data_IF_048635084530
#
_entry.id   IF_048635084530
#
_cell.length_a   1.000
_cell.length_b   1.000
_cell.length_c   1.000
_cell.angle_alpha   90.00
_cell.angle_beta   90.00
_cell.angle_gamma   90.00
#
_symmetry.space_group_name_H-M   'P 1'
#
loop_
_entity.id
_entity.type
_entity.pdbx_description
1 polymer ?
#
# COMPACT_ATOMS: atom_id res chain seq x y z
N UNK A 1 3.21 4.12 -8.51
CA UNK A 1 2.63 3.10 -7.92
C UNK A 1 0.90 3.04 -8.27
N UNK A 2 1.00 4.06 -7.19
CA UNK A 2 -0.78 4.57 -7.35
C UNK A 2 -1.87 5.34 -8.33
N UNK A 3 -0.53 5.52 -9.51
CA UNK A 3 -1.25 5.92 -10.47
C UNK A 3 -1.40 4.60 -11.88
N UNK A 4 -0.60 3.47 -11.52
CA UNK A 4 -0.93 2.38 -12.59
C UNK A 4 -2.31 1.49 -11.88
N UNK A 5 -2.22 1.21 -10.27
CA UNK A 5 -3.29 0.40 -9.66
C UNK A 5 -4.58 1.28 -10.27
N UNK A 6 -4.68 2.67 -10.11
CA UNK A 6 -5.62 3.35 -10.74
C UNK A 6 -6.35 2.70 -11.82
N UNK A 7 -5.25 2.99 -12.78
CA UNK A 7 -5.41 2.42 -14.31
C UNK A 7 -6.32 1.35 -14.07
N UNK A 8 -5.82 0.18 -13.60
CA UNK A 8 -6.50 -1.46 -13.59
C UNK A 8 -7.58 -1.54 -12.86
N UNK A 9 -7.85 -0.18 -12.03
CA UNK A 9 -8.94 -0.23 -11.22
C UNK A 9 -9.81 0.36 -11.96
N UNK A 10 -10.03 1.41 -12.78
CA UNK A 10 -10.80 2.09 -14.14
C UNK A 10 -11.74 1.05 -14.60
N UNK A 11 -11.37 -0.04 -14.65
CA UNK A 11 -12.36 -1.24 -15.69
C UNK A 11 -13.22 -1.95 -14.21
N UNK A 12 -12.74 -1.55 -13.12
CA UNK A 12 -14.34 -2.11 -12.29
C UNK A 12 -14.54 -0.59 -11.27
N UNK A 13 -14.97 0.59 -12.23
CA UNK A 13 -15.49 1.74 -12.26
C UNK A 13 -14.84 1.79 -11.02
N UNK A 14 -13.77 2.19 -10.24
CA UNK A 14 -13.55 2.64 -9.00
C UNK A 14 -11.88 3.14 -8.79
N UNK A 15 -11.49 4.21 -9.80
CA UNK A 15 -10.19 4.32 -9.81
C UNK A 15 -9.74 5.38 -8.70
N UNK A 16 -10.47 5.83 -7.46
CA UNK A 16 -9.72 6.43 -6.29
C UNK A 16 -9.79 5.58 -5.89
N UNK A 17 -10.40 4.10 -5.19
CA UNK A 17 -10.27 3.38 -4.63
C UNK A 17 -8.89 2.33 -5.26
N UNK A 18 -8.31 2.53 -6.53
CA UNK A 18 -7.15 1.65 -6.93
C UNK A 18 -6.66 2.99 -6.81
N UNK A 19 -5.92 3.95 -7.05
CA UNK A 19 -5.41 5.08 -6.77
C UNK A 19 -5.28 5.34 -5.21
N UNK A 20 -5.47 5.36 -4.24
CA UNK A 20 -5.59 5.27 -3.06
C UNK A 20 -4.76 4.11 -1.73
N UNK A 21 -5.29 2.38 -2.93
CA UNK A 21 -4.83 1.57 -2.52
C UNK A 21 -3.32 1.26 -2.74
N UNK A 22 -3.06 1.74 -3.85
CA UNK A 22 -1.26 1.91 -4.73
C UNK A 22 -0.56 2.64 -3.77
N UNK A 23 -1.22 3.88 -3.39
CA UNK A 23 -0.92 4.95 -2.42
C UNK A 23 0.06 4.22 -1.01
N UNK A 24 -1.26 3.88 -0.91
CA UNK A 24 -1.18 3.67 1.36
C UNK A 24 -0.52 1.95 1.50
N UNK A 25 -0.45 1.31 0.35
CA UNK A 25 -0.16 -0.08 0.87
C UNK A 25 1.70 -0.44 1.36
N UNK A 26 2.07 0.05 0.88
CA UNK A 26 3.36 0.73 1.43
C UNK A 26 3.63 1.47 1.99
N UNK A 27 2.53 1.96 3.09
CA UNK A 27 2.97 3.09 4.48
C UNK A 27 3.59 2.64 5.63
N UNK A 28 3.80 1.48 5.77
CA UNK A 28 4.59 0.97 6.92
C UNK A 28 6.17 1.29 6.40
N UNK A 29 6.49 1.67 4.97
CA UNK A 29 7.91 1.38 4.82
C UNK A 29 8.27 2.40 4.97
N UNK A 30 7.73 3.34 5.77
CA UNK A 30 8.33 4.64 6.39
C UNK A 30 8.66 4.27 7.84
N UNK A 31 8.27 3.23 8.57
CA UNK A 31 8.77 2.98 9.58
C UNK A 31 10.35 2.34 9.97
N UNK A 32 10.59 3.56 11.02
CA UNK A 32 12.12 3.76 11.03
C UNK A 32 13.17 2.49 11.18
N UNK A 33 12.50 1.13 11.69
CA UNK A 33 12.85 -0.22 11.34
C UNK A 33 13.24 -1.23 10.14
N UNK A 34 11.89 -0.40 9.41
CA UNK A 34 11.78 -0.75 7.60
C UNK A 34 13.10 0.01 7.12
N UNK A 35 13.20 1.36 7.31
CA UNK A 35 13.99 2.45 6.88
C UNK A 35 15.64 2.04 7.16
N UNK A 36 15.77 1.52 8.11
CA UNK A 36 17.16 0.82 8.73
C UNK A 36 17.93 -0.22 8.18
N UNK A 37 16.47 -1.49 7.82
CA UNK A 37 16.34 -2.67 6.77
C UNK A 37 16.94 -2.21 5.94
N UNK A 38 15.97 -1.20 5.00
CA UNK A 38 16.32 -0.89 3.61
C UNK A 38 18.36 -0.43 3.60
N UNK A 39 18.70 0.48 4.67
CA UNK A 39 19.94 1.36 4.88
C UNK A 39 21.11 -0.46 4.80
N UNK A 40 20.68 -0.98 5.86
CA UNK A 40 21.16 -2.15 5.54
C UNK A 40 21.72 -3.06 4.29
N UNK A 41 20.59 -2.91 3.61
CA UNK A 41 20.56 -3.95 2.05
C UNK A 41 21.09 -3.32 1.16
N UNK A 42 20.93 -2.32 1.25
CA UNK A 42 21.92 -0.93 0.45
C UNK A 42 23.44 -1.01 0.66
N UNK A 43 23.96 -1.22 1.65
CA UNK A 43 25.44 -1.78 2.29
C UNK A 43 25.29 -3.33 2.03
N UNK A 44 24.91 -4.19 1.55
CA UNK A 44 24.81 -5.27 1.49
C UNK A 44 24.82 -6.05 2.35
N UNK A 45 24.75 -5.73 3.74
CA UNK A 45 24.86 -6.55 4.99
C UNK A 45 23.18 -7.49 5.10
N UNK A 46 23.57 -8.21 5.77
CA UNK A 46 22.41 -9.71 6.17
C UNK A 46 21.20 -9.27 6.51
N UNK A 47 20.31 -9.01 5.92
CA UNK A 47 19.05 -8.93 6.43
C UNK A 47 18.85 -9.69 7.91
N UNK A 48 19.04 -9.21 8.84
CA UNK A 48 18.64 -9.74 10.29
C UNK A 48 17.05 -10.41 10.70
N UNK A 49 16.11 -9.31 10.23
CA UNK A 49 14.70 -9.63 9.99
C UNK A 49 13.93 -8.41 9.36
N UNK A 50 13.01 -9.54 8.59
CA UNK A 50 11.61 -8.81 8.35
C UNK A 50 10.82 -7.96 9.22
N UNK A 51 10.54 -6.86 8.47
CA UNK A 51 9.84 -5.94 8.94
C UNK A 51 8.45 -6.08 8.46
N UNK A 52 7.26 -5.94 9.36
CA UNK A 52 5.97 -6.06 8.76
C UNK A 52 5.48 -4.42 8.41
N UNK A 53 5.29 -4.51 7.22
CA UNK A 53 4.61 -3.12 6.91
C UNK A 53 2.92 -2.56 6.14
N UNK A 54 3.05 -3.92 5.58
CA UNK A 54 1.66 -3.72 4.57
C UNK A 54 0.23 -3.04 6.67
N UNK A 55 0.38 -3.86 7.74
CA UNK A 55 -0.19 -3.81 8.85
C UNK A 55 -0.58 -1.54 8.69
N UNK A 56 0.44 -1.20 8.52
CA UNK A 56 0.46 0.27 8.59
C UNK A 56 -0.40 0.77 7.77
N UNK A 57 -0.66 0.97 6.02
CA UNK A 57 -1.43 1.20 5.40
C UNK A 57 -2.99 0.77 5.60
N UNK A 58 -2.62 -0.60 6.38
CA UNK A 58 -4.32 -1.06 6.45
C UNK A 58 -5.08 -0.24 7.62
N UNK A 59 -4.41 -0.13 8.86
CA UNK A 59 -4.43 0.81 9.71
C UNK A 59 -5.14 1.89 9.59
N UNK A 60 -4.19 2.75 8.47
CA UNK A 60 -4.86 4.04 8.03
C UNK A 60 -6.34 3.97 7.36
N UNK A 61 -6.33 3.11 6.20
CA UNK A 61 -7.73 2.82 5.75
C UNK A 61 -8.52 2.54 6.60
N UNK A 62 -8.25 1.71 7.40
CA UNK A 62 -9.43 1.44 8.50
C UNK A 62 -9.95 2.32 9.33
N UNK A 63 -8.94 3.37 10.00
CA UNK A 63 -9.31 4.19 10.71
C UNK A 63 -10.28 5.45 9.86
N UNK A 64 -10.06 5.83 8.62
CA UNK A 64 -10.69 6.30 7.54
C UNK A 64 -12.45 5.51 7.40
N UNK A 65 -12.64 4.84 7.85
CA UNK A 65 -13.50 4.14 7.71
C UNK A 65 -13.98 3.37 6.51
N UNK A 66 -12.76 2.43 5.82
CA UNK A 66 -12.81 2.39 4.42
C UNK A 66 -12.19 0.95 4.57
N UNK A 67 -13.32 -0.17 5.13
CA UNK A 67 -13.01 -1.35 5.40
C UNK A 67 -12.25 -2.57 4.53
N UNK A 68 -13.09 -1.71 2.76
CA UNK A 68 -12.42 -2.51 1.85
C UNK A 68 -11.12 -2.59 1.37
N UNK A 69 -10.68 -0.63 1.59
CA UNK A 69 -9.31 -0.80 1.46
C UNK A 69 -8.34 -1.34 2.46
N UNK A 70 -9.02 -1.57 4.03
CA UNK A 70 -7.71 -2.05 4.64
C UNK A 70 -8.00 -3.20 4.60
N UNK A 71 -8.46 -3.80 4.38
CA UNK A 71 -8.35 -6.13 3.53
C UNK A 71 -7.64 -6.11 2.56
N UNK A 72 -7.42 -5.12 1.79
CA UNK A 72 -6.72 -5.20 0.84
C UNK A 72 -5.19 -4.89 0.84
N UNK A 73 -4.82 -3.68 1.69
CA UNK A 73 -3.83 -3.27 1.49
C UNK A 73 -3.20 -4.27 2.61
N UNK A 74 -3.75 -5.10 3.90
CA UNK A 74 -3.67 -5.91 4.61
C UNK A 74 -2.75 -7.21 3.53
N UNK A 75 -3.32 -7.42 2.75
CA UNK A 75 -3.59 -8.80 2.24
C UNK A 75 -2.29 -8.56 1.08
N UNK A 76 -1.76 -7.97 0.95
CA UNK A 76 -1.24 -7.27 -0.59
C UNK A 76 0.16 -8.54 -0.68
N UNK A 77 0.54 -8.93 0.71
CA UNK A 77 1.87 -9.95 0.27
C UNK A 77 1.24 -11.29 1.17
N UNK A 78 0.28 -11.28 1.74
CA UNK A 78 0.34 -12.44 2.60
C UNK A 78 -1.52 -12.93 1.97
N UNK A 79 -2.48 -12.56 0.77
CA UNK A 79 -3.59 -12.89 0.69
C UNK A 79 -4.29 -12.30 1.55
N UNK A 80 -6.08 -12.22 0.87
CA UNK A 80 -7.02 -11.47 1.74
C UNK A 80 -7.04 -12.19 3.38
N UNK A 81 -7.42 -11.35 4.25
CA UNK A 81 -7.64 -12.04 5.83
C UNK A 81 -8.91 -11.75 5.66
N UNK A 82 -9.60 -13.07 6.91
CA UNK A 82 -10.58 -12.46 7.17
C UNK A 82 -11.26 -11.30 7.90
N UNK A 83 -12.52 -10.29 8.49
CA UNK A 83 -12.43 -9.28 8.75
C UNK A 83 -12.41 -8.96 10.05
N UNK A 84 -12.25 -10.35 10.55
CA UNK A 84 -12.19 -10.60 12.23
C UNK A 84 -10.92 -10.26 12.56
N UNK A 85 -9.72 -11.33 11.64
CA UNK A 85 -8.39 -11.61 11.75
C UNK A 85 -8.10 -9.84 11.71
N UNK A 86 -8.23 -9.32 10.77
CA UNK A 86 -7.66 -7.97 10.30
C UNK A 86 -7.83 -7.06 11.30
N UNK A 87 -8.77 -6.77 11.83
CA UNK A 87 -9.38 -6.09 13.11
C UNK A 87 -8.13 -6.51 14.47
N UNK A 88 -8.24 -7.90 14.86
CA UNK A 88 -7.04 -8.54 15.65
C UNK A 88 -5.77 -7.95 15.08
N UNK A 89 -5.52 -8.21 14.38
CA UNK A 89 -3.71 -7.38 14.32
C UNK A 89 -3.64 -6.47 14.20
N UNK A 90 -4.98 -5.30 13.79
CA UNK A 90 -4.55 -3.62 13.32
C UNK A 90 -4.83 -3.12 15.06
N UNK A 91 -5.55 -3.81 16.07
CA UNK A 91 -5.93 -3.13 17.45
C UNK A 91 -4.26 -3.71 18.37
N UNK A 92 -3.34 -4.51 17.26
CA UNK A 92 -1.96 -4.50 17.81
C UNK A 92 -1.20 -4.25 17.27
N UNK A 93 -1.44 -2.73 16.68
CA UNK A 93 -0.48 -1.87 16.07
C UNK A 93 -0.07 -1.16 17.43
N UNK A 94 1.22 -0.88 17.37
CA UNK A 94 2.08 -0.06 18.15
C UNK A 94 1.98 1.45 17.75
N UNK A 95 1.08 2.32 18.51
CA UNK A 95 0.63 3.81 18.77
C UNK A 95 1.43 4.59 18.46
N UNK A 96 3.01 4.73 19.05
CA UNK A 96 3.99 5.58 18.55
C UNK A 96 5.12 5.18 17.63
N UNK A 97 4.87 3.65 17.13
CA UNK A 97 5.41 3.49 15.87
C UNK A 97 4.49 3.96 14.63
N UNK A 98 3.27 4.04 14.82
CA UNK A 98 2.36 4.55 13.58
C UNK A 98 2.21 6.07 13.57
N UNK A 99 2.76 6.85 14.78
CA UNK A 99 2.32 8.29 14.56
C UNK A 99 3.89 8.87 14.10
N UNK A 100 5.06 7.73 14.25
CA UNK A 100 5.85 8.20 13.72
C UNK A 100 6.20 8.48 12.04
N UNK A 101 5.57 7.01 12.06
CA UNK A 101 4.80 6.65 10.30
C UNK A 101 4.07 7.54 9.55
N UNK A 102 3.37 7.90 10.43
CA UNK A 102 2.29 9.42 9.76
C UNK A 102 2.87 10.32 9.67
N UNK A 103 3.91 10.63 10.34
CA UNK A 103 4.37 12.28 10.70
C UNK A 103 5.67 12.14 9.28
N UNK A 104 6.46 11.15 9.08
CA UNK A 104 7.28 11.13 7.96
C UNK A 104 6.81 10.77 7.07
N UNK A 105 5.66 10.19 6.05
CA UNK A 105 4.76 10.27 5.29
C UNK A 105 3.76 11.78 4.91
N UNK A 106 3.66 12.41 6.17
CA UNK A 106 3.36 13.64 5.59
C UNK A 106 4.19 14.71 5.52
N UNK A 107 5.68 14.06 6.17
CA UNK A 107 6.88 15.39 5.58
C UNK A 107 7.04 15.14 4.00
N UNK A 108 6.92 13.88 3.48
CA UNK A 108 6.74 13.53 2.33
C UNK A 108 5.89 13.81 1.41
N UNK A 109 4.70 14.81 2.35
CA UNK A 109 3.88 15.09 1.65
C UNK A 109 2.87 13.81 0.62
N UNK A 110 2.83 12.97 1.71
CA UNK A 110 1.79 11.66 1.16
C UNK A 110 0.16 11.78 1.48
N UNK A 111 -0.23 12.03 0.23
CA UNK A 111 -2.12 12.12 0.80
C UNK A 111 -2.51 11.24 1.91
N UNK A 112 -2.94 11.27 3.06
CA UNK A 112 -3.15 10.30 4.17
C UNK A 112 -5.01 10.60 4.63
N UNK A 113 -6.17 11.89 4.01
CA UNK A 113 -6.91 11.74 3.91
C UNK A 113 -7.91 10.72 2.80
N UNK A 114 -8.73 10.86 3.30
CA UNK A 114 -9.48 9.62 2.36
C UNK A 114 -10.58 10.68 1.44
N UNK A 115 -10.42 10.79 0.09
CA UNK A 115 -11.93 11.78 -0.29
C UNK A 115 -12.84 11.35 -0.28
N UNK A 116 -13.89 11.97 -0.47
CA UNK A 116 -15.31 11.33 -0.57
C UNK A 116 -15.67 10.89 -2.32
N UNK A 117 -14.75 11.24 -2.87
CA UNK A 117 -14.76 10.09 -4.08
C UNK A 117 -14.56 8.75 -3.99
N UNK A 118 -14.02 8.14 -3.13
CA UNK A 118 -13.50 7.23 -2.57
C UNK A 118 -15.14 6.40 -2.02
N UNK A 119 -15.30 7.18 -0.54
CA UNK A 119 -16.68 6.68 -0.19
C UNK A 119 -18.11 6.86 -1.21
N UNK A 120 -17.76 7.50 -2.40
CA UNK A 120 -19.14 7.46 -3.34
C UNK A 120 -18.94 6.00 -4.35
N UNK A 121 -17.63 5.84 -4.34
CA UNK A 121 -17.06 4.45 -4.85
C UNK A 121 -17.81 3.25 -4.15
N UNK A 122 -17.25 3.11 -2.98
CA UNK A 122 -17.86 2.17 -2.27
C UNK A 122 -19.23 2.10 -2.28
N UNK A 123 -19.98 3.42 -1.81
CA UNK A 123 -21.25 3.26 -1.85
C UNK A 123 -21.95 2.81 -2.97
N UNK A 124 -21.21 2.35 -4.07
CA UNK A 124 -21.93 2.53 -5.35
C UNK A 124 -21.76 0.81 -5.73
N UNK A 125 -20.48 0.11 -5.12
CA UNK A 125 -20.45 -1.13 -5.00
C UNK A 125 -21.57 -2.11 -3.63
N UNK A 126 -21.28 -0.87 -2.79
CA UNK A 126 -22.35 -2.09 -1.52
C UNK A 126 -23.84 -2.14 -2.30
N UNK A 127 -24.32 -1.40 -2.78
CA UNK A 127 -25.47 -1.73 -3.72
C UNK A 127 -25.71 -3.24 -3.55
N UNK A 128 -24.63 -4.22 -4.71
CA UNK A 128 -24.13 -5.49 -5.07
C UNK A 128 -23.81 -6.87 -4.31
N UNK A 129 -24.28 -6.99 -3.52
CA UNK A 129 -23.73 -7.92 -2.51
C UNK A 129 -23.11 -9.00 -2.85
N UNK A 130 -23.35 -9.64 -3.91
CA UNK A 130 -22.50 -10.98 -4.36
C UNK A 130 -21.64 -10.26 -5.20
N UNK A 131 -21.57 -9.18 -6.07
CA UNK A 131 -20.79 -8.51 -6.74
C UNK A 131 -19.64 -7.88 -6.06
N UNK A 132 -19.87 -7.53 -4.73
CA UNK A 132 -18.66 -6.64 -3.66
C UNK A 132 -17.55 -7.60 -3.47
N UNK A 133 -17.57 -8.55 -3.22
CA UNK A 133 -16.55 -9.66 -2.49
C UNK A 133 -15.95 -10.11 -4.01
N UNK A 134 -16.44 -10.16 -5.21
CA UNK A 134 -15.70 -10.57 -6.35
C UNK A 134 -15.21 -9.33 -6.63
N UNK A 135 -15.52 -8.19 -6.79
CA UNK A 135 -15.44 -6.67 -6.59
C UNK A 135 -13.84 -6.90 -6.09
N UNK A 136 -14.47 -6.62 -4.52
CA UNK A 136 -12.69 -6.77 -3.72
C UNK A 136 -11.40 -7.59 -4.33
N UNK A 137 -11.96 -8.55 -5.24
CA UNK A 137 -10.86 -9.88 -5.30
C UNK A 137 -10.00 -9.52 -6.38
N UNK A 138 -11.37 -8.25 -7.41
CA UNK A 138 -10.53 -7.64 -8.56
C UNK A 138 -9.90 -6.56 -8.17
N UNK A 139 -10.46 -5.94 -7.29
CA UNK A 139 -9.17 -4.70 -6.93
C UNK A 139 -7.86 -5.17 -6.38
N UNK A 140 -7.84 -6.10 -5.52
CA UNK A 140 -6.86 -7.05 -4.56
C UNK A 140 -6.28 -7.41 -5.96
N UNK A 141 -6.24 -7.45 -6.97
CA UNK A 141 -5.61 -8.25 -8.25
C UNK A 141 -5.26 -6.90 -9.04
N UNK A 142 -5.34 -6.12 -9.19
CA UNK A 142 -5.05 -4.81 -9.58
C UNK A 142 -4.01 -4.14 -8.58
N UNK A 143 -4.05 -4.06 -7.27
CA UNK A 143 -3.12 -3.70 -6.58
C UNK A 143 -1.92 -4.68 -6.91
N UNK A 144 -1.93 -5.80 -6.71
CA UNK A 144 -0.90 -6.73 -6.45
C UNK A 144 -0.25 -7.11 -8.04
N UNK A 145 -1.05 -6.30 -9.07
CA UNK A 145 -0.23 -6.53 -10.54
C UNK A 145 0.44 -5.21 -10.49
N UNK A 146 -0.02 -3.95 -9.99
CA UNK A 146 0.23 -2.74 -9.94
C UNK A 146 2.05 -2.88 -9.62
N UNK A 147 1.96 -3.35 -8.43
CA UNK A 147 3.14 -3.92 -7.27
C UNK A 147 3.96 -3.92 -7.89
N UNK A 148 3.73 -5.39 -8.26
CA UNK A 148 4.72 -6.43 -9.38
C UNK A 148 5.34 -5.33 -10.83
N UNK A 149 4.61 -4.87 -11.44
CA UNK A 149 4.89 -4.20 -12.54
C UNK A 149 5.72 -3.36 -12.18
N UNK A 150 5.13 -2.33 -11.24
CA UNK A 150 6.70 -1.59 -10.62
C UNK A 150 7.81 -2.02 -10.33
N UNK A 151 7.87 -3.19 -9.79
CA UNK A 151 9.29 -3.99 -9.34
C UNK A 151 9.54 -4.48 -10.41
N UNK A 152 9.57 -4.64 -11.41
CA UNK A 152 9.61 -4.99 -12.44
C UNK A 152 10.20 -3.80 -13.51
N UNK A 153 9.78 -2.59 -13.20
CA UNK A 153 10.27 -1.80 -14.49
C UNK A 153 11.14 -0.79 -13.74
N UNK A 154 11.39 -0.92 -12.26
CA UNK A 154 12.46 -0.96 -11.51
C UNK A 154 13.85 -1.50 -12.03
N UNK A 155 13.72 -2.80 -11.91
CA UNK A 155 14.83 -3.64 -12.31
C UNK A 155 15.45 -3.45 -13.18
N UNK A 156 14.26 -2.99 -14.34
CA UNK A 156 14.58 -3.42 -15.58
C UNK A 156 15.82 -1.65 -16.14
N UNK A 157 15.34 -0.86 -15.09
CA UNK A 157 15.90 0.33 -14.93
C UNK A 157 17.54 -0.09 -14.53
N UNK A 158 17.44 -0.44 -13.48
CA UNK A 158 19.01 -0.33 -12.53
C UNK A 158 20.23 -1.09 -13.35
N UNK A 159 19.30 -1.98 -14.21
CA UNK A 159 19.89 -3.48 -15.24
C UNK A 159 20.76 -2.28 -16.56
N UNK A 160 20.17 -1.56 -16.86
CA UNK A 160 20.70 -0.67 -18.14
C UNK A 160 21.55 0.04 -18.10
N UNK A 161 23.06 -0.43 -19.24
CA UNK A 161 24.36 0.29 -18.80
C UNK A 161 24.80 1.10 -18.76
N UNK A 162 23.90 1.92 -19.10
CA UNK A 162 24.46 3.62 -19.16
C UNK A 162 24.75 4.50 -17.62
N UNK A 163 25.72 4.13 -17.30
CA UNK A 163 26.49 4.30 -16.07
C UNK A 163 26.03 5.99 -15.42
N UNK A 164 25.19 6.19 -14.87
CA UNK A 164 25.24 7.12 -13.68
C UNK A 164 24.02 6.53 -12.01
N UNK A 165 24.96 5.92 -11.20
CA UNK A 165 24.42 5.88 -10.24
C UNK A 165 24.18 7.15 -9.43
N UNK A 166 23.08 7.60 -9.75
CA UNK A 166 22.33 8.46 -8.72
C UNK A 166 21.47 7.85 -7.53
N UNK A 167 21.81 7.32 -6.40
CA UNK A 167 21.60 6.93 -5.30
C UNK A 167 20.48 8.14 -4.80
N UNK A 168 19.41 7.70 -5.56
CA UNK A 168 18.05 8.31 -4.79
C UNK A 168 17.16 7.69 -4.07
N UNK A 169 17.15 8.30 -2.77
CA UNK A 169 16.88 7.78 -1.23
C UNK A 169 15.43 7.72 -1.88
N UNK A 170 14.47 6.05 -1.82
CA UNK A 170 13.58 5.36 -2.03
C UNK A 170 12.53 5.60 -1.28
N UNK A 171 12.34 7.03 -2.03
CA UNK A 171 10.47 7.41 -1.60
C UNK A 171 9.70 6.94 -2.36
N UNK A 172 9.18 6.52 -1.68
CA UNK A 172 7.59 5.95 -2.29
C UNK A 172 6.98 6.49 -3.89
N UNK A 173 7.35 5.91 -4.88
CA UNK A 173 7.14 6.46 -6.44
C UNK A 173 5.60 6.78 -6.36
N UNK A 174 5.51 8.00 -6.40
CA UNK A 174 4.13 9.05 -6.62
C UNK A 174 3.55 8.57 -7.84
#
# INVERSE_FOLDING_TARGET
MAARSRTLAEKLATPQMGYYAGLWHDLGKYNPDFQAYLQGCAKHQRANKSVPHAKYGALLAYTKNSSPLAVIIYGHHSGLPCVNELKNRLAKVDRSTYAQIEAAAKADEIDLALPETVQQELAAIAKHSLDCKLWLRLLFSCLVDADYLVAIVLCLRQASPTGRSRIETVRLNR
#
